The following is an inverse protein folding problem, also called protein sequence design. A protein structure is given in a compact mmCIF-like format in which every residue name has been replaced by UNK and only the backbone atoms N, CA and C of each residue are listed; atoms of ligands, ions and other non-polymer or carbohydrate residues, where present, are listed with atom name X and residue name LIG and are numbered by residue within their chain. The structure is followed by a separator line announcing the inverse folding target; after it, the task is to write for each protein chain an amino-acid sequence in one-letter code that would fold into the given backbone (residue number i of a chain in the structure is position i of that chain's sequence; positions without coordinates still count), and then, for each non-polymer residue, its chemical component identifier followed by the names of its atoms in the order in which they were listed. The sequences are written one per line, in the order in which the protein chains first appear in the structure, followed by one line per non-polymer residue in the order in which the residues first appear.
data_IF_381020983799
#
_entry.id   IF_381020983799
#
_cell.length_a   1.000
_cell.length_b   1.000
_cell.length_c   1.000
_cell.angle_alpha   90.00
_cell.angle_beta   90.00
_cell.angle_gamma   90.00
#
_symmetry.space_group_name_H-M   'P 1'
#
loop_
_entity.id
_entity.type
_entity.pdbx_description
1 polymer ?
#
# COMPACT_ATOMS: atom_id res chain seq x y z
N UNK A 1 -0.05 11.28 5.45
CA UNK A 1 0.91 10.04 5.58
C UNK A 1 1.70 9.84 4.38
N UNK A 2 2.45 9.31 4.03
CA UNK A 2 3.14 8.65 3.12
C UNK A 2 2.98 6.96 3.01
N UNK A 3 2.98 6.39 1.76
CA UNK A 3 3.22 5.05 1.39
C UNK A 3 4.47 4.84 0.68
N UNK A 4 5.14 3.53 0.86
CA UNK A 4 5.56 2.78 -0.54
C UNK A 4 5.47 1.39 -0.98
N UNK A 5 5.60 0.44 -1.56
CA UNK A 5 5.47 -0.61 -1.67
C UNK A 5 6.52 -1.22 -2.36
N UNK A 6 7.51 -1.79 -1.78
CA UNK A 6 8.82 -2.67 -1.93
C UNK A 6 8.27 -3.32 -2.69
N UNK A 7 9.91 -3.15 -3.81
CA UNK A 7 9.26 -4.01 -4.96
C UNK A 7 9.91 -5.61 -4.89
N UNK A 8 11.11 -5.24 -3.51
CA UNK A 8 11.99 -6.58 -3.58
C UNK A 8 10.93 -7.87 -2.80
N UNK A 9 10.00 -6.93 -1.56
CA UNK A 9 9.20 -8.00 -0.71
C UNK A 9 8.06 -8.07 -1.23
N UNK A 10 7.21 -7.36 -2.58
CA UNK A 10 5.85 -7.60 -3.21
C UNK A 10 5.67 -8.48 -4.34
N UNK A 11 5.39 -9.77 -3.41
CA UNK A 11 5.29 -10.73 -3.98
C UNK A 11 3.30 -11.53 -4.61
N UNK A 12 2.56 -10.01 -4.87
CA UNK A 12 1.32 -10.18 -5.57
C UNK A 12 0.42 -10.64 -4.77
N UNK A 13 0.48 -11.05 -3.28
CA UNK A 13 -1.04 -11.30 -2.97
C UNK A 13 -2.11 -10.86 -2.82
N UNK A 14 -2.08 -10.00 -3.49
CA UNK A 14 -3.43 -8.95 -3.47
C UNK A 14 -4.36 -8.49 -2.28
N UNK A 15 -3.63 -8.50 -0.73
CA UNK A 15 -4.18 -8.67 0.33
C UNK A 15 -4.71 -7.38 0.34
N UNK A 16 -3.83 -6.22 0.14
CA UNK A 16 -3.77 -4.57 0.72
C UNK A 16 -4.78 -4.06 -0.55
N UNK A 17 -4.97 -4.35 -1.76
CA UNK A 17 -6.54 -3.59 -2.63
C UNK A 17 -7.62 -4.74 -2.55
N UNK A 18 -7.57 -5.79 -2.07
CA UNK A 18 -8.91 -6.94 -1.52
C UNK A 18 -9.52 -5.55 0.18
N UNK A 19 -8.58 -5.14 1.03
CA UNK A 19 -8.91 -5.15 2.31
C UNK A 19 -9.33 -3.11 2.09
N UNK A 20 -8.37 -2.78 1.39
CA UNK A 20 -8.54 -1.02 0.99
C UNK A 20 -8.53 -0.79 -0.19
N UNK A 21 -9.19 -0.85 -1.09
CA UNK A 21 -9.62 -1.21 -2.74
C UNK A 21 -9.38 0.88 -3.01
N UNK A 22 -10.39 1.62 -1.52
CA UNK A 22 -10.03 2.63 -2.01
C UNK A 22 -8.68 3.49 -1.78
N UNK A 23 -7.30 2.80 -1.63
CA UNK A 23 -6.55 3.72 -1.50
C UNK A 23 -4.79 2.38 -2.46
N UNK A 24 -5.56 1.20 -2.21
CA UNK A 24 -4.40 0.13 -3.25
C UNK A 24 -5.23 -0.26 -4.45
N UNK A 25 -4.76 -0.04 -5.50
CA UNK A 25 -5.32 -0.82 -6.60
C UNK A 25 -4.30 -1.66 -7.00
N UNK A 26 -5.14 -2.69 -8.40
CA UNK A 26 -3.48 -3.76 -9.20
C UNK A 26 -3.24 -3.52 -10.41
N UNK A 27 -2.24 -3.49 -10.82
CA UNK A 27 -1.81 -3.35 -12.35
C UNK A 27 -2.61 -4.35 -13.18
N UNK A 28 -2.28 -4.63 -14.39
CA UNK A 28 -3.12 -5.94 -15.30
C UNK A 28 -2.36 -7.11 -15.03
N UNK A 29 -1.34 -7.28 -14.37
CA UNK A 29 -1.28 -8.43 -13.93
C UNK A 29 -0.67 -9.02 -12.50
N UNK A 30 -2.09 -7.91 -11.70
CA UNK A 30 -2.70 -8.26 -11.00
C UNK A 30 -1.65 -7.93 -9.55
N UNK A 31 -0.43 -7.21 -9.74
CA UNK A 31 0.46 -6.49 -8.73
C UNK A 31 -0.26 -5.25 -7.80
N UNK A 32 0.10 -5.36 -7.15
CA UNK A 32 0.18 -4.22 -6.64
C UNK A 32 0.62 -2.87 -7.80
N UNK A 33 -0.40 -1.71 -7.65
CA UNK A 33 -0.24 -0.55 -9.41
C UNK A 33 1.03 0.22 -8.85
N UNK A 34 1.44 0.35 -7.34
CA UNK A 34 2.34 1.65 -6.85
C UNK A 34 3.54 0.72 -6.57
N UNK A 35 3.48 -0.39 -6.89
CA UNK A 35 4.74 -1.00 -6.22
C UNK A 35 6.28 -0.06 -7.20
N UNK A 36 7.62 0.04 -6.25
CA UNK A 36 8.52 1.20 -6.71
C UNK A 36 8.15 2.56 -6.57
N UNK A 37 6.70 3.20 -6.07
CA UNK A 37 6.64 4.31 -6.20
C UNK A 37 5.82 4.96 -4.80
N UNK A 38 6.57 6.03 -4.32
CA UNK A 38 5.78 6.67 -2.87
C UNK A 38 4.44 7.62 -3.32
N UNK A 39 3.81 7.15 -2.37
CA UNK A 39 2.41 7.82 -2.52
C UNK A 39 1.91 8.47 -1.22
N UNK A 40 1.63 9.81 -2.16
CA UNK A 40 0.76 10.63 -0.93
C UNK A 40 -0.19 10.00 -0.54
N UNK A 41 -0.71 10.35 0.93
CA UNK A 41 -2.24 9.69 1.59
C UNK A 41 -2.98 10.61 1.53
N UNK A 42 -4.22 11.30 1.28
CA UNK A 42 -5.30 12.35 1.81
C UNK A 42 -5.52 11.61 3.31
N UNK A 43 -5.59 12.68 4.10
CA UNK A 43 -6.36 12.42 5.65
C UNK A 43 -7.30 11.56 6.04
N UNK A 44 -8.47 11.54 4.68
CA UNK A 44 -9.48 10.82 5.53
C UNK A 44 -9.14 9.07 4.64
N UNK A 45 -7.77 9.02 3.84
CA UNK A 45 -7.66 7.35 3.72
C UNK A 45 -6.76 6.89 4.33
N UNK A 46 -6.03 7.65 5.92
CA UNK A 46 -4.87 7.34 6.58
C UNK A 46 -5.14 5.70 7.19
N UNK A 47 -6.75 5.72 7.82
CA UNK A 47 -6.78 4.50 8.13
C UNK A 47 -7.11 2.49 7.07
N UNK A 48 -7.51 3.06 6.07
CA UNK A 48 -7.62 2.19 4.84
C UNK A 48 -6.10 1.81 4.39
N UNK A 49 -5.21 2.51 4.62
CA UNK A 49 -3.46 2.23 4.55
C UNK A 49 -3.37 1.64 5.79
N UNK A 50 -3.44 1.72 6.44
CA UNK A 50 -3.05 0.84 7.76
C UNK A 50 -3.56 -0.63 7.93
N UNK A 51 -5.24 -0.80 7.57
CA UNK A 51 -5.34 -1.49 7.29
C UNK A 51 -4.80 -2.20 6.16
N UNK A 52 -4.35 -2.01 5.07
CA UNK A 52 -4.05 -2.18 3.98
C UNK A 52 -2.27 -2.94 4.46
N UNK A 53 -1.76 -1.85 4.82
CA UNK A 53 -0.78 -2.75 5.40
C UNK A 53 -0.02 -3.87 6.39
N UNK A 54 -1.29 -3.64 7.56
CA UNK A 54 -2.05 -4.66 8.20
C UNK A 54 -1.69 -5.81 7.73
N UNK A 55 -2.40 -5.90 6.46
CA UNK A 55 -3.18 -7.39 5.81
C UNK A 55 -1.75 -8.28 4.98
N UNK A 56 -0.73 -7.19 4.80
CA UNK A 56 0.93 -7.41 3.71
C UNK A 56 1.70 -8.71 4.80
N UNK A 57 1.23 -9.83 3.89
CA UNK A 57 2.21 -10.67 4.96
C UNK A 57 3.70 -10.87 4.59
N UNK A 58 4.21 -10.44 3.74
CA UNK A 58 5.90 -9.78 3.08
C UNK A 58 6.10 -8.68 3.64
N UNK A 59 5.39 -8.34 4.35
CA UNK A 59 5.38 -6.33 4.49
C UNK A 59 6.12 -5.45 4.26
N UNK A 60 5.79 -5.40 2.92
CA UNK A 60 6.47 -5.17 1.61
C UNK A 60 5.48 -3.58 1.64
N UNK A 61 4.71 -2.91 2.22
CA UNK A 61 4.25 -1.66 2.51
C UNK A 61 4.71 -1.04 3.55
N UNK A 62 5.83 -0.14 3.63
CA UNK A 62 6.09 0.94 4.70
C UNK A 62 4.98 2.12 4.70
N UNK A 63 4.51 2.40 5.71
CA UNK A 63 4.35 3.67 5.78
C UNK A 63 5.31 5.02 6.35
N UNK A 64 5.13 6.58 6.09
CA UNK A 64 6.17 7.26 6.86
C UNK A 64 5.07 8.57 7.35
N UNK A 65 5.00 9.23 8.26
CA UNK A 65 4.14 9.84 9.29
C UNK A 65 4.77 11.40 8.24
N UNK A 66 3.70 12.12 8.00
CA UNK A 66 4.00 13.16 8.18
C UNK A 66 4.44 14.14 9.03
N UNK A 67 5.47 14.34 9.49
CA UNK A 67 6.26 15.24 10.75
C UNK A 67 5.87 16.78 10.20
N UNK A 68 5.48 17.22 10.90
CA UNK A 68 4.84 18.56 11.36
C UNK A 68 6.29 19.74 11.16
#
# INVERSE_FOLDING_TARGET
MKYIVDEALCSGQGRCYAVAPEVFGKDDDGYNKDIGRTVEVPPENEQAVEDGVGVCPEQAIRVFANLP
#
